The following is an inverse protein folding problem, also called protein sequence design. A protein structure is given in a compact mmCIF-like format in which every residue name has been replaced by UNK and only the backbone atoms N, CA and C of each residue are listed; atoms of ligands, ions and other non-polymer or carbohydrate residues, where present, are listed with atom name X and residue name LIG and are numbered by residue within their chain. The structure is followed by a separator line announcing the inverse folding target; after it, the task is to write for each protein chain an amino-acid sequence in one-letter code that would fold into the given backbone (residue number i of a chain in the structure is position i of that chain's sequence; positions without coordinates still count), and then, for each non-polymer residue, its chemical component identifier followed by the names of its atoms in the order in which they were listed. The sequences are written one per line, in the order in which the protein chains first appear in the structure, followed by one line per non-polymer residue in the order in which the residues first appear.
data_IF_964149336392
#
_entry.id   IF_964149336392
#
_cell.length_a   1.000
_cell.length_b   1.000
_cell.length_c   1.000
_cell.angle_alpha   90.00
_cell.angle_beta   90.00
_cell.angle_gamma   90.00
#
_symmetry.space_group_name_H-M   'P 1'
#
loop_
_entity.id
_entity.type
_entity.pdbx_description
1 polymer ?
#
# COMPACT_ATOMS: atom_id res chain seq x y z
N UNK A 1 -14.72 -16.29 19.18
CA UNK A 1 -15.16 -15.29 18.12
C UNK A 1 -15.91 -14.36 18.56
N UNK A 2 -14.77 -13.33 19.07
CA UNK A 2 -14.60 -12.16 19.61
C UNK A 2 -13.74 -10.92 19.01
N UNK A 3 -12.40 -11.47 18.35
CA UNK A 3 -11.13 -11.22 18.11
C UNK A 3 -11.28 -10.16 16.93
N UNK A 4 -11.81 -10.45 16.07
CA UNK A 4 -11.74 -9.89 15.21
C UNK A 4 -12.74 -8.31 14.48
N UNK A 5 -13.54 -8.32 15.55
CA UNK A 5 -14.50 -6.86 15.81
C UNK A 5 -13.81 -5.89 16.14
N UNK A 6 -12.86 -6.24 17.29
CA UNK A 6 -11.56 -5.39 18.04
C UNK A 6 -11.11 -4.18 16.98
N UNK A 7 -10.26 -5.46 16.05
CA UNK A 7 -8.85 -5.08 15.21
C UNK A 7 -9.70 -4.29 13.80
N UNK A 8 -11.03 -4.53 12.87
CA UNK A 8 -11.52 -3.41 12.90
C UNK A 8 -11.98 -2.43 13.19
N UNK A 9 -12.34 -2.60 14.27
CA UNK A 9 -12.71 -1.29 14.60
C UNK A 9 -11.81 -0.33 15.31
N UNK A 10 -10.61 -0.45 15.95
CA UNK A 10 -9.13 0.08 16.21
C UNK A 10 -8.55 0.61 14.61
N UNK A 11 -8.48 -0.11 13.55
CA UNK A 11 -8.12 0.68 12.14
C UNK A 11 -8.96 1.67 11.68
N UNK A 12 -10.47 1.19 11.82
CA UNK A 12 -11.16 2.04 11.35
C UNK A 12 -11.47 3.75 12.44
N UNK A 13 -11.05 3.33 14.25
CA UNK A 13 -11.26 4.29 14.85
C UNK A 13 -9.35 5.35 14.71
N UNK A 14 -8.71 4.87 13.79
CA UNK A 14 -7.11 5.29 13.62
C UNK A 14 -7.14 6.12 12.66
N UNK A 15 -7.77 5.90 11.41
CA UNK A 15 -7.35 6.46 9.71
C UNK A 15 -9.18 6.78 8.99
N UNK A 16 -10.62 6.81 10.10
CA UNK A 16 -11.49 7.02 9.16
C UNK A 16 -12.14 5.84 8.77
N UNK A 17 -12.66 5.34 8.45
CA UNK A 17 -13.65 4.10 8.25
C UNK A 17 -13.01 3.76 6.86
N UNK A 18 -12.44 2.63 6.85
CA UNK A 18 -11.39 1.66 5.57
C UNK A 18 -12.61 0.73 5.06
N UNK A 19 -13.93 1.38 4.11
CA UNK A 19 -14.84 0.48 3.40
C UNK A 19 -14.16 0.14 2.09
N UNK A 20 -13.09 -0.65 1.78
CA UNK A 20 -12.86 -1.08 0.59
C UNK A 20 -13.89 -2.27 0.21
N UNK A 21 -14.49 -2.31 -1.02
CA UNK A 21 -15.26 -3.08 -1.48
C UNK A 21 -14.51 -4.34 -2.25
N UNK A 22 -12.76 -3.86 -3.02
CA UNK A 22 -11.95 -4.75 -3.95
C UNK A 22 -10.93 -4.72 -3.21
N UNK A 23 -9.93 -5.44 -3.91
CA UNK A 23 -8.67 -4.66 -3.78
C UNK A 23 -7.99 -3.60 -4.64
N UNK A 24 -8.98 -3.67 -5.38
CA UNK A 24 -8.24 -2.28 -6.84
C UNK A 24 -8.87 -1.03 -5.85
N UNK A 25 -9.84 -0.97 -5.79
CA UNK A 25 -10.19 -0.32 -4.01
C UNK A 25 -9.56 0.38 -2.88
N UNK A 26 -9.12 -0.73 -2.18
CA UNK A 26 -7.79 -0.34 -1.74
C UNK A 26 -6.57 0.07 -2.01
N UNK A 27 -6.01 -0.79 -3.26
CA UNK A 27 -5.24 -0.13 -4.26
C UNK A 27 -4.87 1.15 -4.20
N UNK A 28 -6.01 1.99 -4.86
CA UNK A 28 -6.22 3.34 -5.06
C UNK A 28 -6.34 4.29 -3.97
N UNK A 29 -6.91 3.71 -2.80
CA UNK A 29 -7.16 4.46 -1.24
C UNK A 29 -5.51 4.54 -0.71
N UNK A 30 -4.71 3.40 -0.48
CA UNK A 30 -3.25 3.25 -0.50
C UNK A 30 -2.38 4.63 -1.75
N UNK A 31 -2.61 4.52 -2.79
CA UNK A 31 -1.56 5.37 -3.57
C UNK A 31 -2.05 6.42 -3.45
N UNK A 32 -3.45 6.67 -3.03
CA UNK A 32 -3.90 8.16 -2.44
C UNK A 32 -3.02 8.62 -1.00
N UNK A 33 -2.74 7.74 -0.54
CA UNK A 33 -2.49 8.21 0.97
C UNK A 33 -1.30 8.66 1.04
N UNK A 34 -1.00 10.10 1.55
CA UNK A 34 0.45 10.97 1.70
C UNK A 34 1.36 10.31 2.47
N UNK A 35 1.08 10.14 3.83
CA UNK A 35 1.94 9.22 4.80
C UNK A 35 2.54 7.69 4.75
N UNK A 36 3.62 8.28 4.83
CA UNK A 36 4.18 6.45 4.32
C UNK A 36 3.95 5.73 5.58
N UNK A 37 3.73 5.85 6.92
CA UNK A 37 3.41 5.26 8.07
C UNK A 37 1.82 4.73 7.43
N UNK A 38 0.66 5.89 7.46
CA UNK A 38 -0.81 5.15 7.09
C UNK A 38 -0.44 3.97 5.82
N UNK A 39 0.05 4.61 4.37
CA UNK A 39 0.36 3.92 3.64
C UNK A 39 0.69 2.12 4.38
N UNK A 40 1.68 2.37 4.98
CA UNK A 40 2.43 0.90 5.66
C UNK A 40 1.10 0.00 6.19
N UNK A 41 0.73 0.79 6.99
CA UNK A 41 -0.39 -0.01 7.87
C UNK A 41 -1.72 -0.33 7.18
N UNK A 42 -1.63 -0.04 6.55
CA UNK A 42 -3.32 0.36 5.03
C UNK A 42 -2.67 -1.07 4.08
N UNK A 43 -1.46 -0.98 4.00
CA UNK A 43 -1.31 -2.29 3.66
C UNK A 43 -1.40 -3.95 4.06
N UNK A 44 -0.89 -3.81 5.34
CA UNK A 44 -0.97 -4.89 6.21
C UNK A 44 -2.54 -5.02 6.45
N UNK A 45 -3.25 -4.33 6.32
CA UNK A 45 -4.68 -4.45 6.46
C UNK A 45 -5.07 -5.13 5.39
N UNK A 46 -4.86 -4.74 4.30
CA UNK A 46 -4.82 -5.09 2.71
C UNK A 46 -5.04 -6.34 2.84
N UNK A 47 -3.34 -6.89 3.04
CA UNK A 47 -3.17 -8.57 3.15
C UNK A 47 -3.80 -9.05 3.53
N UNK A 48 -4.71 -9.11 4.97
CA UNK A 48 -5.16 -9.39 6.34
C UNK A 48 -6.71 -9.53 5.44
N UNK A 49 -7.16 -8.67 4.83
CA UNK A 49 -8.93 -8.85 4.39
C UNK A 49 -8.15 -9.43 2.91
N UNK A 50 -7.16 -9.57 2.17
CA UNK A 50 -7.16 -10.26 0.70
C UNK A 50 -6.72 -11.77 1.31
N UNK A 51 -6.07 -12.02 1.60
CA UNK A 51 -6.06 -13.02 2.70
C UNK A 51 -7.55 -14.32 3.29
N UNK A 52 -8.21 -13.70 3.48
CA UNK A 52 -9.58 -13.85 4.51
C UNK A 52 -10.43 -14.04 3.52
N UNK A 53 -10.45 -13.49 2.01
CA UNK A 53 -11.08 -13.59 1.11
C UNK A 53 -12.06 -12.23 0.80
N UNK A 54 -11.92 -11.12 1.92
CA UNK A 54 -12.81 -9.94 1.90
C UNK A 54 -12.88 -9.12 0.92
N UNK A 55 -11.78 -9.64 -0.19
CA UNK A 55 -11.72 -8.48 -1.50
C UNK A 55 -11.65 -9.12 -2.24
N UNK A 56 -12.70 -9.24 -3.23
CA UNK A 56 -12.21 -9.54 -4.52
C UNK A 56 -11.16 -8.51 -5.06
N UNK A 57 -11.19 -8.91 -6.53
CA UNK A 57 -9.97 -8.24 -7.15
C UNK A 57 -10.20 -6.83 -7.78
N UNK A 58 -11.51 -7.28 -8.30
CA UNK A 58 -12.15 -5.66 -8.75
C UNK A 58 -13.97 -6.35 -8.81
N UNK A 59 -14.97 -5.21 -8.36
CA UNK A 59 -15.94 -5.33 -8.72
C UNK A 59 -16.04 -4.73 -10.51
N UNK A 60 -15.80 -4.77 -11.38
CA UNK A 60 -16.03 -4.56 -12.66
C UNK A 60 -15.81 -3.10 -13.14
N UNK A 61 -16.72 -2.65 -12.91
CA UNK A 61 -16.65 -1.40 -13.52
C UNK A 61 -16.74 -0.11 -12.16
N UNK A 62 -15.82 -0.10 -11.75
CA UNK A 62 -15.45 0.96 -11.00
C UNK A 62 -14.91 2.24 -11.17
N UNK A 63 -15.65 3.50 -10.20
CA UNK A 63 -15.62 4.73 -10.43
C UNK A 63 -14.29 5.19 -10.29
N UNK A 64 -13.67 4.94 -9.53
CA UNK A 64 -12.29 5.40 -9.48
C UNK A 64 -11.23 5.34 -9.97
N UNK A 65 -10.54 6.48 -10.33
CA UNK A 65 -9.43 6.11 -10.91
C UNK A 65 -8.19 5.99 -10.55
N UNK A 66 -7.08 5.45 -11.14
CA UNK A 66 -5.73 5.25 -10.56
C UNK A 66 -5.25 6.61 -10.87
N UNK A 67 -4.54 6.84 -9.95
CA UNK A 67 -4.07 8.02 -9.77
C UNK A 67 -2.77 7.98 -10.73
N UNK A 68 -2.21 9.28 -11.61
CA UNK A 68 -1.11 9.12 -12.40
C UNK A 68 0.00 8.77 -11.74
N UNK A 69 0.17 9.25 -10.27
CA UNK A 69 1.08 9.67 -9.55
C UNK A 69 0.84 8.98 -8.22
N UNK A 70 1.43 8.55 -7.09
CA UNK A 70 1.11 8.12 -5.70
C UNK A 70 1.32 9.19 -5.13
N UNK A 71 0.22 9.42 -4.15
CA UNK A 71 0.42 10.52 -3.04
C UNK A 71 1.47 10.70 -2.20
N UNK A 72 2.74 11.36 -2.61
CA UNK A 72 4.08 11.29 -1.88
C UNK A 72 3.98 12.69 -1.56
N UNK A 73 4.59 13.06 -0.39
CA UNK A 73 4.52 14.63 0.17
C UNK A 73 6.13 14.62 -0.85
N UNK A 74 5.60 16.05 -1.52
CA UNK A 74 6.82 16.44 -2.46
C UNK A 74 8.40 16.47 -1.94
N UNK A 75 9.00 15.82 -2.42
CA UNK A 75 10.55 16.29 -1.84
C UNK A 75 11.23 17.19 -1.79
N UNK A 76 10.96 17.83 -1.11
CA UNK A 76 11.59 19.06 -0.31
C UNK A 76 12.91 19.27 -0.37
N UNK A 77 13.34 19.92 -1.67
CA UNK A 77 14.49 19.56 -2.04
C UNK A 77 15.78 19.22 -1.20
N UNK A 78 17.17 18.28 -1.80
CA UNK A 78 18.27 17.80 -1.58
C UNK A 78 18.77 18.77 -0.62
N UNK A 79 18.45 19.64 0.38
CA UNK A 79 19.37 20.27 1.48
C UNK A 79 20.42 18.99 1.57
N UNK A 80 21.63 19.50 1.55
CA UNK A 80 22.86 18.79 1.74
C UNK A 80 23.44 18.05 3.18
N UNK A 81 21.99 17.23 3.01
CA UNK A 81 22.09 16.10 4.42
C UNK A 81 23.90 15.90 4.00
N UNK A 82 24.64 16.18 4.54
CA UNK A 82 26.22 15.49 4.71
C UNK A 82 26.33 13.62 4.72
N UNK A 83 26.32 13.37 3.20
CA UNK A 83 25.98 11.99 2.90
C UNK A 83 27.33 11.12 3.89
N UNK A 84 26.62 10.57 4.48
CA UNK A 84 27.59 9.69 5.36
C UNK A 84 26.99 9.72 7.01
N UNK A 85 26.23 10.32 7.58
CA UNK A 85 25.38 9.65 8.51
C UNK A 85 24.62 8.08 8.34
N UNK A 86 24.73 8.18 9.54
CA UNK A 86 23.65 6.69 9.71
C UNK A 86 22.11 7.18 9.37
N UNK A 87 21.74 8.08 9.96
CA UNK A 87 19.86 8.50 9.67
C UNK A 87 20.04 9.01 8.35
N UNK A 88 21.10 9.18 7.56
CA UNK A 88 20.71 9.98 5.75
C UNK A 88 20.50 8.83 5.27
N UNK A 89 21.25 7.33 6.05
CA UNK A 89 21.25 6.05 5.02
C UNK A 89 19.65 5.62 5.21
N UNK A 90 19.47 5.53 6.71
CA UNK A 90 18.46 5.00 7.23
C UNK A 90 16.77 5.63 6.69
N UNK A 91 17.11 7.39 6.42
CA UNK A 91 16.11 7.82 5.55
C UNK A 91 16.13 7.52 4.49
N UNK A 92 17.17 7.12 3.34
CA UNK A 92 17.17 6.57 1.85
C UNK A 92 16.66 5.40 2.27
N UNK A 93 16.87 4.53 2.93
CA UNK A 93 16.28 2.77 2.62
C UNK A 93 15.18 3.18 2.97
N UNK A 94 14.46 4.05 4.25
CA UNK A 94 12.05 4.65 4.76
C UNK A 94 11.92 4.72 3.25
N UNK A 95 12.78 5.90 2.19
CA UNK A 95 12.53 6.18 1.10
C UNK A 95 12.21 4.99 0.11
N UNK A 96 13.35 4.29 -0.14
CA UNK A 96 12.85 3.51 -1.19
C UNK A 96 12.00 2.20 -0.74
N UNK A 97 11.76 1.83 0.49
CA UNK A 97 10.78 0.98 1.00
C UNK A 97 9.59 1.63 0.36
N UNK A 98 9.52 2.66 1.27
CA UNK A 98 7.68 3.47 1.22
C UNK A 98 7.53 3.47 -0.63
N UNK A 99 9.01 3.28 -1.52
CA UNK A 99 8.32 3.43 -2.77
C UNK A 99 8.21 2.63 -3.79
N UNK A 100 8.56 1.20 -3.09
CA UNK A 100 8.45 -0.38 -3.13
C UNK A 100 6.62 -0.22 -2.88
N UNK A 101 6.45 0.10 -1.89
CA UNK A 101 4.80 -0.22 -1.62
C UNK A 101 3.78 0.61 -2.71
N UNK A 102 4.54 1.56 -3.53
CA UNK A 102 3.79 2.40 -4.06
C UNK A 102 3.55 1.31 -5.71
N UNK A 103 4.93 0.67 -6.09
CA UNK A 103 5.24 0.41 -7.57
C UNK A 103 3.86 -1.00 -6.82
N UNK A 104 4.16 -1.43 -5.97
CA UNK A 104 3.50 -2.91 -5.96
C UNK A 104 1.88 -2.74 -6.03
N UNK A 105 1.21 -1.36 -5.27
CA UNK A 105 -0.30 -1.40 -5.05
C UNK A 105 -0.73 -0.28 -6.49
N UNK A 106 0.26 0.15 -7.07
CA UNK A 106 0.10 0.72 -8.45
C UNK A 106 0.16 -0.79 -9.79
N UNK A 107 0.55 -1.74 -9.40
CA UNK A 107 0.50 -2.96 -10.51
C UNK A 107 -0.57 -3.47 -10.10
N UNK A 108 -1.53 -3.66 -8.62
CA UNK A 108 -2.68 -4.06 -8.32
C UNK A 108 -3.35 -3.24 -8.94
N UNK A 109 -3.68 -2.28 -8.79
CA UNK A 109 -4.55 -0.73 -9.10
C UNK A 109 -4.94 -1.03 -10.46
N UNK A 110 -3.71 -1.16 -11.87
CA UNK A 110 -3.63 -0.82 -12.83
C UNK A 110 -4.10 -2.32 -13.66
N UNK A 111 -3.61 -3.57 -13.65
CA UNK A 111 -4.00 -4.99 -14.11
C UNK A 111 -5.08 -5.16 -12.97
N UNK A 112 -6.08 -5.03 -12.18
CA UNK A 112 -7.43 -5.39 -12.06
C UNK A 112 -8.33 -5.29 -12.99
N UNK A 113 -8.48 -4.23 -13.53
CA UNK A 113 -9.64 -4.20 -14.87
C UNK A 113 -9.41 -4.85 -16.18
N UNK A 114 -8.42 -5.64 -16.22
CA UNK A 114 -8.11 -6.53 -17.14
C UNK A 114 -7.92 -6.31 -18.78
N UNK A 115 -7.17 -4.81 -18.43
CA UNK A 115 -6.39 -4.22 -19.95
C UNK A 115 -5.35 -4.81 -20.40
N UNK A 116 -4.82 -5.94 -19.93
CA UNK A 116 -3.79 -7.17 -20.76
C UNK A 116 -3.84 -7.52 -21.62
N UNK A 117 -3.40 -8.67 -22.18
CA UNK A 117 -3.52 -9.27 -23.26
C UNK A 117 -4.82 -10.18 -23.10
N UNK A 118 -5.41 -9.61 -24.16
CA UNK A 118 -6.56 -10.92 -24.47
C UNK A 118 -7.81 -10.25 -23.44
N UNK A 119 -7.63 -8.54 -23.22
CA UNK A 119 -8.75 -7.99 -22.12
C UNK A 119 -9.20 -8.70 -21.49
N UNK A 120 -8.25 -9.37 -20.16
CA UNK A 120 -8.74 -10.09 -18.93
C UNK A 120 -7.86 -10.15 -18.00
N UNK A 121 -8.05 -9.82 -17.30
CA UNK A 121 -7.82 -9.39 -15.75
C UNK A 121 -6.36 -10.89 -15.75
N UNK A 122 -5.20 -10.59 -14.85
CA UNK A 122 -4.48 -12.07 -14.81
C UNK A 122 -4.86 -12.25 -13.63
N UNK A 123 -4.72 -14.29 -13.60
CA UNK A 123 -5.14 -14.71 -12.26
C UNK A 123 -4.61 -13.99 -10.89
N UNK A 124 -6.08 -14.52 -10.32
CA UNK A 124 -5.12 -14.37 -8.47
C UNK A 124 -4.35 -14.20 -7.83
N UNK A 125 -3.45 -15.44 -8.26
CA UNK A 125 -1.97 -15.65 -8.00
C UNK A 125 -1.05 -14.61 -8.04
N UNK A 126 -0.91 -14.00 -9.56
CA UNK A 126 -0.77 -12.82 -9.82
C UNK A 126 -0.71 -11.65 -8.59
N UNK A 127 -2.22 -11.81 -8.19
CA UNK A 127 -2.37 -10.08 -7.38
C UNK A 127 -1.31 -10.72 -5.32
N UNK A 128 -1.79 -12.19 -5.54
CA UNK A 128 -1.18 -12.49 -4.45
C UNK A 128 0.14 -12.31 -4.43
N UNK A 129 1.37 -12.15 -5.19
CA UNK A 129 2.53 -11.98 -4.87
C UNK A 129 2.61 -10.82 -4.59
N UNK A 130 1.82 -9.54 -5.76
CA UNK A 130 2.29 -8.28 -5.42
C UNK A 130 2.23 -7.98 -4.18
N UNK A 131 0.87 -8.27 -3.15
CA UNK A 131 -0.27 -8.08 -2.14
C UNK A 131 1.29 -8.13 -0.99
N UNK A 132 1.52 -9.51 -1.11
CA UNK A 132 2.59 -9.95 -0.52
C UNK A 132 3.91 -9.39 -0.37
N UNK A 133 4.53 -9.14 -1.33
CA UNK A 133 5.69 -8.07 -1.13
C UNK A 133 5.29 -6.72 -0.94
N UNK A 134 4.32 -6.22 -1.04
CA UNK A 134 3.99 -4.84 -0.55
C UNK A 134 4.05 -4.88 0.70
N UNK A 135 3.74 -6.16 1.59
CA UNK A 135 3.73 -5.81 3.14
C UNK A 135 4.85 -6.26 3.31
N UNK A 136 5.65 -6.83 2.98
CA UNK A 136 6.96 -6.78 2.92
C UNK A 136 7.82 -5.79 3.26
N UNK A 137 7.71 -4.69 2.29
CA UNK A 137 8.64 -3.82 2.30
C UNK A 137 7.73 -2.90 2.93
N UNK A 138 6.44 -2.85 3.80
CA UNK A 138 5.66 -1.87 4.76
C UNK A 138 6.16 -2.58 5.44
N UNK A 139 6.58 -3.84 6.56
CA UNK A 139 7.24 -3.34 7.20
C UNK A 139 8.87 -3.41 7.68
N UNK A 140 9.32 -3.60 6.28
CA UNK A 140 10.89 -3.41 6.37
C UNK A 140 11.08 -1.70 6.88
N UNK A 141 10.14 -0.68 5.88
CA UNK A 141 9.73 0.29 5.92
C UNK A 141 9.50 1.11 7.75
N UNK A 142 8.42 -0.06 8.09
CA UNK A 142 8.00 0.19 9.56
C UNK A 142 9.45 0.20 10.63
N UNK A 143 9.99 -0.87 10.19
CA UNK A 143 11.40 -1.22 11.46
C UNK A 143 12.17 -0.16 10.85
N UNK A 144 12.62 0.06 9.97
CA UNK A 144 13.59 0.95 9.72
C UNK A 144 13.26 2.46 10.47
N UNK A 145 12.25 2.52 9.87
CA UNK A 145 10.87 4.38 10.58
C UNK A 145 11.51 4.33 12.13
N UNK A 146 11.15 2.75 13.03
CA UNK A 146 11.86 3.24 14.54
C UNK A 146 13.11 3.89 14.89
N UNK A 147 13.85 3.50 14.11
CA UNK A 147 15.18 3.98 14.10
C UNK A 147 15.35 6.03 13.87
N UNK A 148 14.67 6.22 13.42
CA UNK A 148 14.20 7.36 13.29
C UNK A 148 13.94 8.66 14.24
N UNK A 149 13.13 7.62 15.71
CA UNK A 149 12.44 8.12 16.95
C UNK A 149 13.29 9.17 17.23
#
# INVERSE_FOLDING_TARGET
MVIESTENQEVNDQFGEVHWLSLRAAAIDILRTPCPVVKARKTEVALRRWKEGDLPVTLGAEPDLVPDSPARPAIIGKGKAKGGSMKAMIHGVCHAESYAIDLMWDSVARFALGDGEGGAAPPEAFFDEWVQIACEEARHFSAWAEHLK
#
